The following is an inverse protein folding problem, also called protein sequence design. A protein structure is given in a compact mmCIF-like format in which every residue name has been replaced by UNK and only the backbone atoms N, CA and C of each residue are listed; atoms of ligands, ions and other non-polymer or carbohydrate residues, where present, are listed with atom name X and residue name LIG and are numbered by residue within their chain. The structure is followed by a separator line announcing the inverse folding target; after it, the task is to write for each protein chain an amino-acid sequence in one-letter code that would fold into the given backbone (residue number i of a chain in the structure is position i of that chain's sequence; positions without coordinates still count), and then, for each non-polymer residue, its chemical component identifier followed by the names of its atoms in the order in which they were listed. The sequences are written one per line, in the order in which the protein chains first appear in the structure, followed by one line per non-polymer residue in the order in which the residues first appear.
data_IF_745955258963
#
_entry.id   IF_745955258963
#
_cell.length_a   1.000
_cell.length_b   1.000
_cell.length_c   1.000
_cell.angle_alpha   90.00
_cell.angle_beta   90.00
_cell.angle_gamma   90.00
#
_symmetry.space_group_name_H-M   'P 1'
#
loop_
_entity.id
_entity.type
_entity.pdbx_description
1 polymer ?
#
# COMPACT_ATOMS: atom_id res chain seq x y z
N UNK A 1 15.61 9.76 27.28
CA UNK A 1 15.41 8.46 26.41
C UNK A 1 16.18 9.11 25.05
N UNK A 2 17.03 7.86 24.36
CA UNK A 2 18.01 8.33 23.81
C UNK A 2 17.32 8.85 22.35
N UNK A 3 17.13 9.92 21.26
CA UNK A 3 16.03 9.66 19.87
C UNK A 3 16.68 8.82 19.17
N UNK A 4 15.86 8.43 17.54
CA UNK A 4 16.74 7.89 16.89
C UNK A 4 18.05 9.16 16.49
N UNK A 5 18.98 9.10 15.46
CA UNK A 5 20.24 10.04 14.87
C UNK A 5 19.75 10.39 13.31
N UNK A 6 19.78 11.67 13.21
CA UNK A 6 19.07 12.31 11.78
C UNK A 6 19.39 11.57 10.69
N UNK A 7 21.17 10.75 10.42
CA UNK A 7 21.57 9.75 9.65
C UNK A 7 20.74 8.84 9.52
N UNK A 8 20.27 8.05 10.27
CA UNK A 8 19.98 7.31 10.59
C UNK A 8 18.38 7.02 10.10
N UNK A 9 17.78 7.78 10.57
CA UNK A 9 16.50 8.49 10.17
C UNK A 9 16.39 8.68 8.46
N UNK A 10 17.42 9.10 8.24
CA UNK A 10 17.62 9.64 6.63
C UNK A 10 17.52 8.57 5.99
N UNK A 11 18.24 7.24 6.02
CA UNK A 11 18.83 5.68 5.82
C UNK A 11 17.69 5.09 5.62
N UNK A 12 16.49 5.36 6.74
CA UNK A 12 15.36 4.66 6.92
C UNK A 12 14.53 4.81 6.23
N UNK A 13 14.18 6.34 5.87
CA UNK A 13 13.62 6.81 4.42
C UNK A 13 13.84 6.72 3.09
N UNK A 14 15.11 6.65 3.33
CA UNK A 14 15.84 6.31 1.82
C UNK A 14 16.01 4.67 1.23
N UNK A 15 15.44 3.67 2.33
CA UNK A 15 15.76 2.47 2.58
C UNK A 15 17.36 1.59 1.99
N UNK A 16 18.07 3.11 2.20
CA UNK A 16 19.61 2.53 2.65
C UNK A 16 20.25 1.59 3.76
N UNK A 17 18.66 1.90 4.92
CA UNK A 17 19.36 0.78 6.57
C UNK A 17 19.23 -0.51 5.89
N UNK A 18 20.67 -1.00 6.74
CA UNK A 18 20.95 -2.57 6.15
C UNK A 18 19.90 -3.07 7.81
N UNK A 19 19.46 -4.65 7.12
CA UNK A 19 18.18 -5.57 8.04
C UNK A 19 18.62 -5.23 9.07
N UNK A 20 20.13 -5.52 9.77
CA UNK A 20 19.69 -5.66 11.22
C UNK A 20 19.60 -3.84 12.17
N UNK A 21 19.86 -2.97 11.61
CA UNK A 21 19.41 -2.39 11.97
C UNK A 21 18.35 -1.97 11.93
N UNK A 22 17.54 -2.30 11.04
CA UNK A 22 15.58 -2.04 10.61
C UNK A 22 14.87 -2.45 11.61
N UNK A 23 14.89 -3.62 12.19
CA UNK A 23 14.06 -3.63 13.53
C UNK A 23 14.39 -2.97 14.64
N UNK A 24 15.53 -2.68 14.84
CA UNK A 24 15.73 -1.68 16.07
C UNK A 24 14.84 -0.38 16.07
N UNK A 25 14.91 0.23 15.00
CA UNK A 25 14.18 1.39 13.90
C UNK A 25 12.87 1.36 14.12
N UNK A 26 12.31 0.29 14.07
CA UNK A 26 11.12 -0.18 13.53
C UNK A 26 10.44 0.12 15.27
N UNK A 27 11.51 -0.87 15.99
CA UNK A 27 10.88 -0.74 17.73
C UNK A 27 10.69 0.31 18.11
N UNK A 28 11.70 1.19 18.07
CA UNK A 28 11.54 2.23 18.35
C UNK A 28 10.96 3.15 17.96
N UNK A 29 10.47 3.36 17.00
CA UNK A 29 9.39 4.01 15.91
C UNK A 29 7.79 3.64 16.41
N UNK A 30 7.74 2.15 16.94
CA UNK A 30 6.36 1.83 17.80
C UNK A 30 6.09 2.79 18.99
N UNK A 31 7.18 3.19 19.63
CA UNK A 31 7.34 3.93 20.97
C UNK A 31 7.65 4.97 21.36
N UNK A 32 8.14 5.87 20.20
CA UNK A 32 8.17 7.39 20.08
C UNK A 32 7.93 7.97 19.20
N UNK A 33 7.11 9.29 19.08
CA UNK A 33 6.30 9.85 19.06
C UNK A 33 6.78 10.68 17.77
N UNK A 34 7.88 11.06 18.68
CA UNK A 34 8.94 12.67 18.13
C UNK A 34 9.34 11.71 16.95
N UNK A 35 10.03 10.29 17.24
CA UNK A 35 11.01 9.82 15.90
C UNK A 35 9.74 10.04 14.77
N UNK A 36 7.99 9.10 14.98
CA UNK A 36 7.66 8.91 14.06
C UNK A 36 7.34 10.54 12.75
N UNK A 37 7.17 11.72 13.77
CA UNK A 37 7.13 12.73 13.23
C UNK A 37 8.29 13.24 12.28
N UNK A 38 9.15 12.82 12.62
CA UNK A 38 10.73 12.95 12.10
C UNK A 38 10.48 12.20 10.78
N UNK A 39 10.07 11.31 10.93
CA UNK A 39 10.45 10.01 9.66
C UNK A 39 9.08 10.54 8.71
N UNK A 40 8.26 10.78 8.68
CA UNK A 40 7.39 11.23 8.30
C UNK A 40 7.35 13.05 7.90
N UNK A 41 7.88 13.65 8.52
CA UNK A 41 8.59 14.92 7.43
C UNK A 41 9.42 14.83 6.43
N UNK A 42 10.47 13.83 7.07
CA UNK A 42 11.76 13.47 5.30
C UNK A 42 10.78 12.50 4.66
N UNK A 43 9.75 11.57 4.74
CA UNK A 43 9.15 10.95 3.86
C UNK A 43 8.30 11.76 2.72
N UNK A 44 8.00 12.89 3.32
CA UNK A 44 6.94 14.09 2.68
C UNK A 44 7.84 15.14 1.66
N UNK A 45 9.02 15.01 2.34
CA UNK A 45 9.84 16.01 1.21
C UNK A 45 10.53 14.86 0.39
N UNK A 46 10.70 13.99 0.44
CA UNK A 46 11.62 12.75 -0.66
C UNK A 46 10.60 12.36 -1.72
N UNK A 47 8.72 12.93 -1.14
CA UNK A 47 7.83 12.08 -2.34
C UNK A 47 7.27 13.35 -3.40
N UNK A 48 7.93 13.70 -3.69
CA UNK A 48 7.40 14.58 -5.23
C UNK A 48 6.33 13.60 -6.37
N UNK A 49 7.16 11.97 -6.48
CA UNK A 49 6.73 11.31 -7.10
C UNK A 49 4.86 11.41 -6.97
N UNK A 50 4.07 12.25 -6.19
CA UNK A 50 2.98 12.39 -6.45
C UNK A 50 2.55 13.35 -7.35
N UNK A 51 3.61 13.68 -8.38
CA UNK A 51 3.21 14.16 -9.57
C UNK A 51 3.11 13.51 -10.38
N UNK A 52 2.90 12.20 -10.45
CA UNK A 52 2.94 11.26 -11.50
C UNK A 52 1.93 11.91 -12.18
N UNK A 53 2.29 11.69 -13.52
CA UNK A 53 1.12 12.32 -14.35
C UNK A 53 0.27 10.59 -14.64
N UNK A 54 -0.86 10.74 -14.09
CA UNK A 54 -1.59 9.63 -14.34
C UNK A 54 -2.75 9.82 -15.53
N UNK A 55 -2.28 8.96 -16.23
CA UNK A 55 -2.94 8.92 -17.50
C UNK A 55 -4.61 8.82 -17.19
N UNK A 56 -5.73 9.78 -17.70
CA UNK A 56 -7.17 8.82 -17.59
C UNK A 56 -7.30 8.08 -18.87
N UNK A 57 -7.19 6.63 -18.14
CA UNK A 57 -7.64 5.56 -19.16
C UNK A 57 -9.52 6.19 -19.84
N UNK A 58 -8.84 6.52 -21.25
CA UNK A 58 -10.17 6.87 -21.83
C UNK A 58 -11.23 5.47 -22.09
N UNK A 59 -12.15 5.72 -21.30
CA UNK A 59 -13.24 4.64 -21.11
C UNK A 59 -13.44 3.97 -22.54
N UNK A 60 -12.93 4.42 -23.64
CA UNK A 60 -13.20 4.35 -25.17
C UNK A 60 -12.32 3.07 -26.21
N UNK A 61 -12.43 2.30 -25.87
CA UNK A 61 -12.77 1.08 -26.70
C UNK A 61 -13.32 -0.40 -25.17
N UNK A 62 -14.50 -0.61 -25.91
CA UNK A 62 -15.24 -2.05 -25.48
C UNK A 62 -14.05 -2.70 -25.45
N UNK A 63 -13.59 -3.58 -23.91
CA UNK A 63 -12.30 -4.01 -23.86
C UNK A 63 -12.92 -5.70 -24.52
N UNK A 64 -12.17 -5.94 -25.38
CA UNK A 64 -12.14 -7.00 -26.08
C UNK A 64 -12.13 -8.29 -25.34
N UNK A 65 -12.77 -8.43 -23.79
CA UNK A 65 -13.04 -9.57 -23.08
C UNK A 65 -13.98 -10.03 -23.95
N UNK A 66 -13.95 -10.91 -24.49
CA UNK A 66 -14.74 -11.79 -25.42
C UNK A 66 -16.37 -12.08 -24.61
N UNK A 67 -17.26 -12.26 -24.67
CA UNK A 67 -18.65 -12.24 -24.39
C UNK A 67 -18.83 -13.16 -23.72
N UNK A 68 -18.19 -13.91 -22.37
CA UNK A 68 -18.63 -14.66 -21.30
C UNK A 68 -19.94 -14.00 -20.52
N UNK A 69 -20.99 -15.03 -20.70
CA UNK A 69 -22.22 -15.03 -20.11
C UNK A 69 -21.83 -14.55 -19.03
N UNK A 70 -22.63 -13.15 -18.47
CA UNK A 70 -21.98 -12.42 -17.28
C UNK A 70 -23.34 -13.29 -16.55
N UNK A 71 -22.82 -14.54 -16.15
CA UNK A 71 -23.77 -15.27 -15.21
C UNK A 71 -23.58 -14.66 -14.07
N UNK A 72 -24.36 -13.63 -13.77
CA UNK A 72 -24.41 -13.45 -11.63
C UNK A 72 -24.60 -14.42 -11.29
N UNK A 73 -23.79 -14.97 -10.33
CA UNK A 73 -23.68 -16.03 -9.11
C UNK A 73 -24.46 -15.73 -7.83
N UNK A 74 -25.30 -16.41 -7.87
CA UNK A 74 -26.45 -16.22 -6.65
C UNK A 74 -26.17 -17.03 -5.69
N UNK A 75 -26.60 -16.47 -4.52
CA UNK A 75 -26.47 -17.26 -3.38
C UNK A 75 -26.60 -18.92 -3.60
N UNK A 76 -25.97 -20.01 -3.61
CA UNK A 76 -25.66 -21.01 -3.47
C UNK A 76 -25.28 -21.70 -4.65
N UNK A 77 -24.53 -20.95 -5.35
CA UNK A 77 -24.17 -21.24 -6.64
C UNK A 77 -22.60 -21.67 -6.38
N UNK A 78 -21.60 -22.82 -6.64
CA UNK A 78 -20.38 -23.17 -6.34
C UNK A 78 -19.82 -23.10 -7.25
N UNK A 79 -18.38 -22.45 -7.16
CA UNK A 79 -17.19 -21.83 -8.27
C UNK A 79 -16.30 -23.18 -7.42
N UNK A 80 -16.25 -24.02 -8.59
CA UNK A 80 -15.05 -24.74 -8.17
C UNK A 80 -15.31 -25.57 -6.80
N UNK A 81 -14.64 -25.26 -5.74
CA UNK A 81 -14.82 -25.73 -4.43
C UNK A 81 -15.22 -24.84 -3.06
N UNK A 82 -15.86 -23.89 -4.19
CA UNK A 82 -16.44 -22.89 -3.28
C UNK A 82 -17.74 -22.66 -3.15
N UNK A 83 -18.72 -22.18 -2.30
CA UNK A 83 -19.97 -21.99 -2.20
C UNK A 83 -20.48 -20.57 -2.35
N UNK A 84 -21.44 -19.59 -2.48
CA UNK A 84 -21.40 -18.59 -2.57
C UNK A 84 -22.86 -18.44 -1.42
N UNK A 85 -22.17 -17.81 -0.55
CA UNK A 85 -23.62 -17.53 0.19
C UNK A 85 -24.05 -16.17 1.16
N UNK A 86 -23.72 -15.33 0.53
CA UNK A 86 -23.89 -13.76 0.29
C UNK A 86 -23.09 -12.78 -0.90
N UNK A 87 -23.98 -11.84 -1.36
CA UNK A 87 -23.53 -11.09 -2.52
C UNK A 87 -23.44 -9.27 -1.46
N UNK A 88 -22.41 -8.63 -1.50
CA UNK A 88 -21.83 -7.43 -0.74
C UNK A 88 -22.53 -6.73 -2.03
N UNK A 89 -23.00 -5.49 -1.30
CA UNK A 89 -23.07 -3.82 -2.29
C UNK A 89 -23.88 -3.99 -3.50
N UNK A 90 -25.01 -4.80 -3.26
CA UNK A 90 -26.57 -4.72 -4.41
C UNK A 90 -26.91 -3.06 -3.96
#
# INVERSE_FOLDING_TARGET
MEHLDDNAASEFVSGALPPSALGKVEGHLASCRECRALVAALAADSGDDSNAATVRHDRFTASQVGELPRRTLSIGDRVGRYLVLSSLGA
#
